data_IF_696041156586
#
_entry.id   IF_696041156586
#
_cell.length_a   1.000
_cell.length_b   1.000
_cell.length_c   1.000
_cell.angle_alpha   90.00
_cell.angle_beta   90.00
_cell.angle_gamma   90.00
#
_symmetry.space_group_name_H-M   'P 1'
#
loop_
_entity.id
_entity.type
_entity.pdbx_description
1 polymer ?
#
# COMPACT_ATOMS: atom_id res chain seq x y z
N UNK A 1 1.20 1.18 -9.04
CA UNK A 1 -0.25 0.79 -8.98
C UNK A 1 -0.79 0.25 -7.75
N UNK A 2 -1.51 0.16 -7.61
CA UNK A 2 -2.54 0.00 -6.36
C UNK A 2 -3.02 -1.16 -6.62
N UNK A 3 -2.74 -2.34 -5.42
CA UNK A 3 -3.10 -3.27 -5.75
C UNK A 3 -4.68 -3.19 -5.07
N UNK A 4 -5.80 -2.93 -5.77
CA UNK A 4 -7.06 -2.37 -5.13
C UNK A 4 -7.84 -3.85 -4.45
N UNK A 5 -7.81 -5.07 -4.34
CA UNK A 5 -7.93 -5.94 -3.79
C UNK A 5 -7.68 -6.43 -2.27
N UNK A 6 -6.02 -5.66 -2.19
CA UNK A 6 -5.59 -5.89 -1.15
C UNK A 6 -5.32 -4.79 -0.07
N UNK A 7 -6.91 -3.91 -0.30
CA UNK A 7 -6.69 -2.85 0.58
C UNK A 7 -8.30 -2.94 1.57
N UNK A 8 -9.13 -3.92 1.10
CA UNK A 8 -10.04 -4.50 1.65
C UNK A 8 -9.71 -5.26 3.14
N UNK A 9 -9.71 -5.15 3.93
CA UNK A 9 -10.32 -5.45 5.37
C UNK A 9 -11.92 -6.05 4.66
N UNK A 10 -11.68 -7.02 3.63
CA UNK A 10 -12.70 -8.13 3.85
C UNK A 10 -12.46 -8.51 5.28
N UNK A 11 -13.43 -8.75 5.90
CA UNK A 11 -13.72 -9.45 7.43
C UNK A 11 -13.89 -10.84 7.32
N UNK A 12 -12.38 -11.21 6.95
CA UNK A 12 -11.70 -12.58 7.05
C UNK A 12 -11.32 -12.50 8.54
N UNK A 13 -12.53 -13.03 9.18
CA UNK A 13 -12.34 -13.20 10.83
C UNK A 13 -10.79 -14.13 11.00
N UNK A 14 -10.29 -14.19 12.15
CA UNK A 14 -9.25 -15.56 12.89
C UNK A 14 -9.68 -16.64 12.43
N UNK A 15 -11.24 -16.68 12.65
CA UNK A 15 -12.02 -17.86 12.67
C UNK A 15 -11.88 -18.19 11.22
N UNK A 16 -12.27 -17.34 9.97
CA UNK A 16 -11.92 -17.85 8.61
C UNK A 16 -10.48 -18.52 8.14
N UNK A 17 -9.36 -17.89 9.06
CA UNK A 17 -8.65 -18.27 9.26
C UNK A 17 -8.72 -19.87 9.22
N UNK A 18 -9.30 -19.95 10.67
CA UNK A 18 -8.95 -21.60 11.58
C UNK A 18 -10.01 -22.33 10.52
N UNK A 19 -11.05 -22.09 10.27
CA UNK A 19 -11.88 -22.69 8.89
C UNK A 19 -11.38 -23.16 7.84
N UNK A 20 -10.51 -22.41 7.51
CA UNK A 20 -9.99 -22.80 5.96
C UNK A 20 -8.61 -23.25 5.66
N UNK A 21 -8.02 -23.30 7.11
CA UNK A 21 -6.30 -23.49 7.64
C UNK A 21 -6.08 -25.20 6.79
N UNK A 22 -6.69 -25.77 6.94
CA UNK A 22 -6.63 -27.38 6.27
C UNK A 22 -7.59 -27.99 5.52
N UNK A 23 -7.87 -26.89 4.91
CA UNK A 23 -8.72 -27.21 3.86
C UNK A 23 -8.07 -26.79 2.25
N UNK A 24 -8.06 -27.93 1.16
CA UNK A 24 -7.51 -27.71 -0.22
C UNK A 24 -8.12 -26.40 -0.44
N UNK A 25 -7.39 -25.87 -1.80
CA UNK A 25 -8.32 -24.35 -2.49
C UNK A 25 -9.44 -24.54 -2.61
N UNK A 26 -9.76 -25.93 -3.68
CA UNK A 26 -10.70 -26.24 -4.35
C UNK A 26 -11.91 -26.52 -3.14
N UNK A 27 -12.02 -26.43 -2.08
CA UNK A 27 -12.73 -26.97 -0.91
C UNK A 27 -13.17 -25.38 -0.09
N UNK A 28 -12.39 -24.07 -0.63
CA UNK A 28 -12.04 -23.23 -0.03
C UNK A 28 -12.99 -22.01 -0.66
N UNK A 29 -14.31 -21.16 -0.39
CA UNK A 29 -14.27 -20.11 -1.17
C UNK A 29 -13.02 -19.28 -1.63
N UNK A 30 -13.66 -19.29 -3.30
CA UNK A 30 -12.49 -18.02 -3.91
C UNK A 30 -11.40 -16.65 -3.30
N UNK A 31 -12.58 -16.17 -2.37
CA UNK A 31 -11.85 -14.73 -1.92
C UNK A 31 -11.17 -15.56 -0.79
N UNK A 32 -10.95 -16.65 -0.50
CA UNK A 32 -10.64 -16.83 1.15
C UNK A 32 -9.82 -18.03 0.75
N UNK A 33 -9.42 -18.43 -0.49
CA UNK A 33 -8.43 -19.09 -1.39
C UNK A 33 -6.72 -19.30 -0.60
N UNK A 34 -6.13 -18.03 0.09
CA UNK A 34 -4.80 -17.32 0.47
C UNK A 34 -4.95 -17.68 1.76
N UNK A 35 -5.96 -18.79 2.41
CA UNK A 35 -6.05 -19.41 3.70
C UNK A 35 -6.13 -20.89 3.51
N UNK A 36 -5.84 -21.34 2.50
CA UNK A 36 -6.52 -22.94 2.13
C UNK A 36 -4.86 -23.25 2.69
N UNK A 37 -5.01 -24.97 2.97
CA UNK A 37 -3.19 -25.39 3.45
C UNK A 37 -3.08 -25.93 1.98
N UNK A 38 -2.82 -25.17 0.98
CA UNK A 38 -2.81 -25.85 -0.22
C UNK A 38 -1.43 -24.14 -1.04
N UNK A 39 -0.34 -24.44 -1.38
CA UNK A 39 0.37 -23.96 -2.14
C UNK A 39 -0.05 -23.70 -3.42
N UNK A 40 -0.65 -22.38 -3.40
CA UNK A 40 -1.61 -22.68 -5.15
C UNK A 40 -1.12 -20.96 -5.70
N UNK A 41 -0.26 -21.13 -6.66
CA UNK A 41 0.59 -20.29 -7.32
C UNK A 41 -0.20 -18.71 -7.53
N UNK A 42 0.17 -17.70 -7.59
CA UNK A 42 -0.48 -16.62 -7.73
C UNK A 42 0.32 -16.12 -8.93
N UNK A 43 -0.57 -15.70 -10.04
CA UNK A 43 0.15 -15.20 -11.24
C UNK A 43 0.16 -14.00 -11.50
N UNK A 44 1.02 -13.72 -11.82
CA UNK A 44 1.13 -11.94 -11.94
C UNK A 44 1.46 -11.67 -13.46
N UNK A 45 0.60 -11.15 -14.49
CA UNK A 45 0.74 -11.00 -15.62
C UNK A 45 0.78 -9.53 -16.45
N UNK A 46 1.69 -9.28 -17.08
CA UNK A 46 1.53 -7.97 -17.51
C UNK A 46 0.94 -7.92 -18.99
N UNK A 47 -0.05 -7.69 -19.13
CA UNK A 47 -1.10 -8.29 -20.30
C UNK A 47 -0.60 -6.98 -21.44
N UNK A 48 -0.63 -5.72 -21.06
CA UNK A 48 0.43 -5.07 -22.05
C UNK A 48 1.36 -3.90 -21.41
N UNK A 49 2.24 -3.79 -22.35
CA UNK A 49 3.51 -2.58 -22.29
C UNK A 49 3.04 -1.01 -22.30
N UNK A 50 1.76 -0.97 -22.61
CA UNK A 50 0.90 0.50 -23.24
C UNK A 50 0.70 1.13 -21.69
N UNK A 51 0.62 2.27 -22.02
CA UNK A 51 0.34 2.85 -20.49
C UNK A 51 -0.27 4.54 -21.23
N UNK A 52 -1.30 5.51 -20.49
CA UNK A 52 -1.24 6.47 -20.66
C UNK A 52 -0.23 7.17 -20.14
N UNK A 53 0.35 6.47 -18.80
CA UNK A 53 1.81 7.79 -18.48
C UNK A 53 2.66 6.94 -18.29
N UNK A 54 3.89 7.69 -18.13
CA UNK A 54 5.10 7.70 -18.16
C UNK A 54 5.92 7.89 -16.94
N UNK A 55 6.06 7.06 -16.08
CA UNK A 55 6.77 6.97 -14.23
C UNK A 55 7.84 7.14 -14.66
N UNK A 56 8.96 7.97 -13.86
CA UNK A 56 10.31 7.05 -13.84
C UNK A 56 10.52 6.34 -12.81
N UNK A 57 9.57 5.77 -12.30
CA UNK A 57 10.07 4.74 -11.59
C UNK A 57 9.05 3.34 -11.89
N UNK A 58 8.51 3.47 -13.12
CA UNK A 58 8.50 2.35 -13.67
C UNK A 58 9.17 1.14 -14.35
N UNK A 59 8.86 -0.17 -13.50
CA UNK A 59 9.45 -1.47 -13.63
C UNK A 59 9.36 -2.03 -15.25
N UNK A 60 8.07 -1.77 -15.81
CA UNK A 60 8.38 -1.60 -16.86
C UNK A 60 8.82 -1.08 -18.42
N UNK A 61 9.19 0.17 -18.18
CA UNK A 61 9.69 1.15 -18.94
C UNK A 61 8.48 1.47 -19.81
N UNK A 62 7.50 1.27 -19.61
CA UNK A 62 5.82 1.23 -19.95
C UNK A 62 5.78 2.38 -21.07
N UNK A 63 5.16 2.21 -22.50
CA UNK A 63 5.18 3.04 -23.70
C UNK A 63 4.02 3.68 -24.08
N UNK A 64 3.78 4.81 -24.61
CA UNK A 64 2.77 5.07 -25.17
C UNK A 64 1.42 4.23 -26.34
N UNK A 65 2.39 3.58 -26.51
CA UNK A 65 1.83 2.10 -27.67
C UNK A 65 2.55 0.45 -26.84
N UNK A 66 1.58 -0.25 -27.45
CA UNK A 66 1.68 -1.41 -27.39
C UNK A 66 3.15 -2.04 -28.18
N UNK A 67 3.32 -2.91 -27.46
CA UNK A 67 4.53 -3.99 -28.38
C UNK A 67 4.30 -4.88 -29.28
N UNK A 68 4.75 -5.19 -30.15
CA UNK A 68 4.55 -5.73 -31.26
C UNK A 68 4.81 -7.64 -30.50
N UNK A 69 5.20 -7.71 -29.40
CA UNK A 69 5.11 -9.43 -29.13
C UNK A 69 3.92 -9.43 -27.92
N UNK A 70 3.62 -8.19 -27.69
CA UNK A 70 2.21 -8.42 -27.30
C UNK A 70 1.28 -9.97 -27.49
N UNK A 71 0.91 -10.59 -26.41
CA UNK A 71 -0.12 -11.40 -26.75
C UNK A 71 -1.57 -11.18 -27.54
N UNK A 72 -1.69 -12.00 -28.41
CA UNK A 72 -3.27 -11.43 -29.01
C UNK A 72 -4.21 -12.32 -28.06
N UNK A 73 -5.42 -11.25 -28.28
CA UNK A 73 -6.47 -12.09 -28.06
C UNK A 73 -6.73 -13.19 -27.91
N UNK A 74 -6.20 -14.15 -28.94
CA UNK A 74 -6.48 -15.74 -29.17
C UNK A 74 -5.65 -16.11 -27.78
N UNK A 75 -4.39 -15.58 -28.21
CA UNK A 75 -3.35 -16.55 -27.21
C UNK A 75 -3.57 -15.96 -25.79
N UNK A 76 -4.21 -14.68 -25.78
CA UNK A 76 -4.35 -14.21 -24.30
C UNK A 76 -5.85 -15.37 -23.64
N UNK A 77 -6.91 -15.71 -24.50
CA UNK A 77 -7.82 -16.63 -23.94
C UNK A 77 -7.13 -17.86 -23.80
N UNK A 78 -5.92 -18.59 -24.42
CA UNK A 78 -5.67 -19.44 -24.58
C UNK A 78 -4.90 -20.01 -23.00
N UNK A 79 -3.96 -19.21 -22.99
CA UNK A 79 -3.32 -18.34 -21.81
C UNK A 79 -4.10 -18.68 -20.15
N UNK A 80 -5.28 -18.09 -20.71
CA UNK A 80 -6.44 -18.05 -19.39
C UNK A 80 -6.87 -18.85 -19.23
N UNK A 81 -7.14 -20.13 -20.47
CA UNK A 81 -7.68 -21.60 -20.21
C UNK A 81 -6.37 -22.41 -19.40
N UNK A 82 -5.30 -22.17 -20.01
CA UNK A 82 -4.43 -22.88 -19.30
C UNK A 82 -4.25 -22.63 -17.84
N UNK A 83 -4.17 -21.56 -17.24
CA UNK A 83 -4.13 -20.73 -15.81
C UNK A 83 -5.34 -21.53 -15.06
N UNK A 84 -6.57 -21.39 -15.65
CA UNK A 84 -7.69 -22.29 -15.25
C UNK A 84 -7.52 -23.79 -14.80
N UNK A 85 -6.72 -24.53 -15.85
CA UNK A 85 -6.47 -25.67 -16.11
C UNK A 85 -6.19 -26.07 -15.10
N UNK A 86 -4.87 -25.46 -14.69
CA UNK A 86 -3.81 -25.84 -13.67
C UNK A 86 -4.55 -25.37 -12.37
N UNK A 87 -5.74 -24.81 -12.33
CA UNK A 87 -6.39 -24.71 -10.75
C UNK A 87 -5.38 -23.56 -10.31
N UNK A 88 -4.88 -22.30 -11.36
CA UNK A 88 -4.72 -21.46 -10.71
C UNK A 88 -5.91 -20.49 -9.96
N UNK A 89 -5.79 -19.95 -8.65
CA UNK A 89 -6.68 -19.69 -8.01
C UNK A 89 -7.21 -18.08 -8.78
N UNK A 90 -6.14 -17.38 -9.01
CA UNK A 90 -5.72 -15.81 -9.24
C UNK A 90 -4.84 -15.83 -10.30
N UNK A 91 -5.43 -14.64 -10.93
CA UNK A 91 -4.14 -14.13 -12.26
C UNK A 91 -4.10 -12.62 -11.20
N UNK A 92 -3.33 -11.80 -11.03
CA UNK A 92 -3.30 -10.38 -11.09
C UNK A 92 -2.67 -9.57 -11.98
N UNK A 93 -3.39 -9.09 -12.68
CA UNK A 93 -3.48 -8.38 -14.05
C UNK A 93 -2.78 -6.96 -13.97
N UNK A 94 -1.62 -7.02 -14.64
CA UNK A 94 -0.43 -5.59 -14.64
C UNK A 94 -0.08 -5.08 -16.33
N UNK A 95 0.46 -4.32 -16.16
CA UNK A 95 1.09 -3.28 -17.54
C UNK A 95 1.93 -2.81 -17.64
N UNK A 96 1.61 -1.67 -18.37
CA UNK A 96 1.74 -0.47 -18.56
C UNK A 96 0.08 -0.33 -17.59
N UNK A 97 -0.72 0.11 -18.30
CA UNK A 97 -2.35 0.38 -17.67
C UNK A 97 -3.06 -0.63 -18.17
N UNK A 98 -4.05 -2.06 -17.71
CA UNK A 98 -4.41 -2.78 -18.20
C UNK A 98 -5.29 -2.49 -18.97
N UNK A 99 -6.18 -1.01 -18.92
CA UNK A 99 -7.36 -0.58 -19.16
C UNK A 99 -7.14 0.13 -20.55
N UNK A 100 -6.06 0.19 -21.03
CA UNK A 100 -5.86 0.67 -22.72
C UNK A 100 -5.88 -0.63 -23.26
N UNK A 101 -6.02 -1.90 -22.87
CA UNK A 101 -5.92 -2.73 -23.67
C UNK A 101 -7.49 -3.11 -24.27
N UNK A 102 -7.50 -3.06 -25.78
CA UNK A 102 -9.06 -3.37 -26.04
C UNK A 102 -9.97 -4.06 -26.18
N UNK A 103 -9.33 -5.23 -25.53
CA UNK A 103 -10.01 -6.60 -25.57
C UNK A 103 -9.98 -7.29 -23.71
N UNK A 104 -9.25 -6.47 -22.82
CA UNK A 104 -9.68 -5.98 -21.33
C UNK A 104 -10.49 -7.20 -20.76
N UNK A 105 -12.13 -6.67 -21.09
CA UNK A 105 -13.05 -6.83 -20.41
C UNK A 105 -13.50 -8.51 -21.18
N UNK A 106 -13.33 -8.24 -22.38
CA UNK A 106 -13.58 -9.92 -23.09
C UNK A 106 -12.64 -10.87 -22.35
N UNK A 107 -11.88 -10.14 -22.35
CA UNK A 107 -10.51 -11.03 -21.07
C UNK A 107 -10.54 -11.61 -19.82
N UNK A 108 -11.41 -10.74 -19.04
CA UNK A 108 -11.78 -10.52 -17.85
C UNK A 108 -12.93 -11.61 -17.51
N UNK A 109 -14.22 -11.89 -18.46
CA UNK A 109 -15.34 -12.20 -18.32
C UNK A 109 -14.71 -13.47 -18.90
N UNK A 110 -14.19 -13.45 -20.12
CA UNK A 110 -13.66 -15.14 -19.90
C UNK A 110 -12.83 -16.09 -18.83
N UNK A 111 -11.90 -15.68 -17.94
CA UNK A 111 -11.74 -15.85 -16.93
C UNK A 111 -12.49 -15.70 -15.42
N UNK A 112 -13.60 -15.04 -15.55
CA UNK A 112 -14.78 -15.44 -14.53
C UNK A 112 -15.52 -16.58 -15.06
N UNK A 113 -15.95 -16.44 -16.53
CA UNK A 113 -16.65 -18.01 -16.85
C UNK A 113 -15.42 -19.17 -16.87
N UNK A 114 -14.13 -19.25 -16.30
CA UNK A 114 -13.66 -20.59 -16.28
C UNK A 114 -13.33 -20.32 -14.98
N UNK A 115 -13.93 -19.48 -13.67
CA UNK A 115 -13.62 -19.97 -12.65
C UNK A 115 -12.26 -19.35 -12.02
N UNK A 116 -11.30 -18.37 -12.82
CA UNK A 116 -10.44 -18.15 -12.62
C UNK A 116 -10.63 -16.44 -12.14
N UNK A 117 -10.01 -16.03 -11.07
CA UNK A 117 -10.73 -14.82 -10.53
C UNK A 117 -9.20 -13.77 -10.56
N UNK A 118 -9.54 -12.37 -11.57
CA UNK A 118 -9.01 -11.60 -12.39
C UNK A 118 -9.02 -10.38 -10.79
N UNK A 119 -7.05 -9.60 -10.63
CA UNK A 119 -6.78 -8.88 -9.78
C UNK A 119 -6.53 -7.79 -10.90
N UNK A 120 -7.25 -6.48 -11.03
CA UNK A 120 -6.71 -5.44 -11.69
C UNK A 120 -5.92 -4.44 -11.39
N UNK A 121 -4.46 -4.69 -11.33
CA UNK A 121 -3.66 -3.28 -10.63
C UNK A 121 -4.10 -2.18 -11.86
N UNK A 122 -3.81 -1.14 -11.86
CA UNK A 122 -4.08 0.33 -12.70
C UNK A 122 -3.46 1.29 -11.63
N UNK A 123 -3.56 2.00 -12.71
CA UNK A 123 -3.01 4.02 -12.45
C UNK A 123 -4.47 4.56 -12.37
N UNK A 124 -5.53 3.74 -12.15
CA UNK A 124 -6.90 4.51 -11.99
C UNK A 124 -7.41 5.43 -13.03
N UNK A 125 -6.63 6.17 -13.86
CA UNK A 125 -6.87 7.08 -14.50
C UNK A 125 -7.91 7.02 -15.89
N UNK A 126 -8.22 5.64 -15.69
CA UNK A 126 -9.09 5.21 -17.68
C UNK A 126 -10.75 4.88 -16.26
N UNK A 127 -10.40 5.15 -15.12
CA UNK A 127 -12.04 4.25 -14.09
C UNK A 127 -13.11 5.56 -14.46
N UNK A 128 -13.87 5.36 -15.93
CA UNK A 128 -14.80 6.38 -15.69
C UNK A 128 -15.97 5.68 -14.91
N UNK A 129 -17.64 6.12 -15.04
CA UNK A 129 -18.42 5.37 -14.67
C UNK A 129 -18.69 4.55 -15.43
N UNK A 130 -19.18 4.78 -17.23
CA UNK A 130 -18.91 3.48 -17.89
C UNK A 130 -17.70 2.40 -17.37
N UNK A 131 -16.57 2.62 -17.96
CA UNK A 131 -15.35 1.55 -17.28
C UNK A 131 -15.51 0.85 -16.00
N UNK A 132 -15.98 1.75 -15.02
CA UNK A 132 -16.24 1.08 -13.65
C UNK A 132 -17.76 0.08 -13.99
N UNK A 133 -18.69 0.29 -14.60
CA UNK A 133 -19.68 -0.49 -15.06
C UNK A 133 -19.09 -1.79 -15.45
N UNK A 134 -18.26 -1.67 -16.92
CA UNK A 134 -17.50 -2.65 -17.53
C UNK A 134 -16.56 -3.94 -16.05
N UNK A 135 -15.93 -3.15 -15.73
CA UNK A 135 -15.16 -4.03 -14.38
C UNK A 135 -16.39 -4.90 -13.61
N UNK A 136 -17.43 -4.39 -13.49
CA UNK A 136 -18.12 -4.64 -12.34
C UNK A 136 -18.57 -5.95 -13.27
N UNK A 137 -18.87 -5.78 -14.69
CA UNK A 137 -19.51 -6.82 -15.32
C UNK A 137 -18.50 -8.22 -15.91
N UNK A 138 -17.43 -7.59 -15.56
CA UNK A 138 -16.17 -8.44 -16.35
C UNK A 138 -15.80 -9.61 -14.71
N UNK A 139 -16.45 -9.54 -14.13
CA UNK A 139 -15.86 -10.83 -12.92
C UNK A 139 -15.19 -10.22 -12.17
N UNK A 140 -14.57 -9.26 -11.80
CA UNK A 140 -13.53 -8.12 -10.87
C UNK A 140 -14.70 -8.14 -9.81
N UNK A 141 -13.70 -8.56 -8.60
CA UNK A 141 -14.95 -8.82 -7.61
C UNK A 141 -15.32 -7.57 -6.71
N UNK A 142 -14.86 -6.18 -7.08
CA UNK A 142 -15.12 -4.41 -6.49
C UNK A 142 -14.86 -3.36 -7.37
N UNK A 143 -15.65 -2.89 -7.16
CA UNK A 143 -15.61 -1.29 -8.51
C UNK A 143 -15.16 -0.07 -7.16
N UNK A 144 -14.27 0.60 -7.27
CA UNK A 144 -14.22 1.93 -6.90
C UNK A 144 -14.78 2.85 -7.49
N UNK A 145 -15.87 3.70 -6.57
CA UNK A 145 -16.79 4.49 -6.56
C UNK A 145 -16.18 5.73 -5.74
N UNK A 146 -16.85 7.62 -6.25
CA UNK A 146 -16.12 8.48 -6.12
C UNK A 146 -15.06 8.45 -5.39
N UNK A 147 -14.02 8.46 -6.72
CA UNK A 147 -13.14 8.75 -6.86
C UNK A 147 -12.51 10.08 -6.49
N UNK A 148 -11.67 10.66 -6.01
CA UNK A 148 -10.97 11.93 -5.92
C UNK A 148 -9.58 11.75 -5.37
N UNK A 149 -8.56 12.59 -6.35
CA UNK A 149 -7.41 13.00 -6.63
C UNK A 149 -7.63 14.05 -6.34
N UNK A 150 -6.58 14.45 -4.99
CA UNK A 150 -6.02 16.00 -4.75
C UNK A 150 -5.05 16.21 -3.98
N UNK A 151 -4.24 17.72 -4.44
CA UNK A 151 -3.07 18.29 -3.77
C UNK A 151 -3.35 17.83 -2.41
N UNK A 152 -2.33 17.70 -1.35
CA UNK A 152 -2.15 17.56 0.11
C UNK A 152 -0.97 18.55 0.73
N UNK A 153 -0.65 19.65 1.38
CA UNK A 153 -2.08 20.51 1.23
C UNK A 153 -3.03 21.53 0.12
N UNK A 154 -3.87 21.97 0.18
CA UNK A 154 -4.75 22.25 -0.80
C UNK A 154 -3.89 23.65 -1.03
N UNK A 155 -3.40 24.15 -0.03
CA UNK A 155 -2.63 25.21 0.02
C UNK A 155 -1.09 25.19 0.33
N UNK A 156 -0.10 25.48 -0.24
CA UNK A 156 1.14 25.36 0.03
C UNK A 156 1.80 26.77 -0.03
N UNK A 157 2.77 26.90 0.78
CA UNK A 157 3.36 28.42 0.70
C UNK A 157 4.34 28.10 -0.04
N UNK A 158 4.98 29.12 -1.00
CA UNK A 158 6.25 29.11 -1.91
C UNK A 158 7.56 28.20 -1.12
N UNK A 159 7.70 28.70 0.67
CA UNK A 159 8.62 28.39 0.57
C UNK A 159 8.76 26.61 1.19
N UNK A 160 7.68 26.10 1.58
CA UNK A 160 7.23 24.82 1.44
C UNK A 160 7.17 23.60 0.29
N UNK A 161 6.81 24.72 -1.28
CA UNK A 161 6.64 24.01 -2.45
C UNK A 161 7.79 22.86 -3.03
N UNK A 162 9.33 23.01 -2.12
CA UNK A 162 10.36 22.82 -2.63
C UNK A 162 10.74 21.03 -1.76
N UNK A 163 9.57 20.78 -0.14
CA UNK A 163 10.23 20.13 0.66
C UNK A 163 9.42 19.14 0.94
N UNK A 164 7.66 19.98 0.97
CA UNK A 164 6.49 19.87 1.56
C UNK A 164 5.61 19.62 0.67
N UNK A 165 4.59 18.57 0.78
CA UNK A 165 3.27 18.25 0.05
C UNK A 165 3.20 16.68 -0.36
N UNK A 166 1.99 16.57 -1.32
CA UNK A 166 1.56 15.51 -1.36
C UNK A 166 0.45 14.97 -2.13
N UNK A 167 -0.03 14.26 -2.53
CA UNK A 167 -1.34 13.88 -3.40
C UNK A 167 -2.17 13.14 -1.99
N UNK A 168 -3.25 13.12 -2.50
CA UNK A 168 -4.41 12.29 -1.25
C UNK A 168 -5.13 11.38 -2.33
N UNK A 169 -5.32 10.15 -2.54
CA UNK A 169 -6.40 9.50 -3.33
C UNK A 169 -7.55 9.17 -2.77
N UNK A 170 -8.77 9.45 -2.58
CA UNK A 170 -9.84 9.24 -1.56
C UNK A 170 -11.15 8.49 -2.71
N UNK A 171 -11.27 7.05 -1.96
CA UNK A 171 -12.71 6.59 -2.88
C UNK A 171 -13.56 5.19 -2.24
N UNK A 172 -14.34 4.83 -2.69
CA UNK A 172 -15.20 3.97 -1.89
C UNK A 172 -14.92 2.65 -2.98
N UNK A 173 -15.27 1.61 -1.67
CA UNK A 173 -15.31 0.37 -2.81
C UNK A 173 -16.77 -0.01 -2.35
N UNK A 174 -17.31 -0.80 -3.67
CA UNK A 174 -18.36 -1.63 -3.73
C UNK A 174 -18.51 -3.14 -4.46
N UNK A 175 -19.20 -3.77 -4.05
CA UNK A 175 -19.20 -5.32 -4.83
C UNK A 175 -19.60 -4.91 -6.26
N UNK A 176 -19.20 -5.90 -7.00
CA UNK A 176 -19.58 -5.82 -8.41
C UNK A 176 -21.09 -5.81 -8.86
N UNK A 177 -21.32 -6.82 -7.87
CA UNK A 177 -23.01 -7.76 -8.17
C UNK A 177 -24.22 -6.46 -7.56
N UNK A 178 -23.91 -5.87 -6.54
CA UNK A 178 -24.30 -4.53 -6.23
C UNK A 178 -24.33 -3.48 -6.70
N UNK A 179 -22.82 -3.07 -7.49
CA UNK A 179 -22.78 -1.87 -8.04
C UNK A 179 -24.07 -2.20 -9.31
N UNK A 180 -23.63 -3.34 -9.84
CA UNK A 180 -24.80 -3.36 -10.97
C UNK A 180 -26.17 -3.37 -11.03
N UNK A 181 -26.58 -3.73 -10.20
CA UNK A 181 -28.16 -3.83 -9.51
C UNK A 181 -28.47 -1.59 -8.96
N UNK A 182 -27.31 -1.45 -9.08
CA UNK A 182 -27.67 0.15 -8.46
C UNK A 182 -27.00 0.98 -8.90
N UNK A 183 -26.63 0.93 -10.15
CA UNK A 183 -26.08 1.69 -10.90
C UNK A 183 -26.91 2.59 -11.79
N UNK A 184 -26.90 4.09 -11.70
CA UNK A 184 -27.67 5.08 -11.81
C UNK A 184 -27.96 5.80 -10.94
N UNK A 185 -27.94 5.06 -9.44
CA UNK A 185 -28.31 5.54 -8.24
C UNK A 185 -27.26 5.72 -7.40
N UNK A 186 -26.79 6.72 -7.78
CA UNK A 186 -25.20 7.51 -6.97
C UNK A 186 -25.61 7.30 -5.24
N UNK A 187 -26.77 8.28 -5.21
CA UNK A 187 -27.05 7.74 -3.28
C UNK A 187 -27.01 6.31 -3.09
N UNK A 188 -27.15 5.34 -3.87
CA UNK A 188 -27.72 4.02 -3.21
C UNK A 188 -26.37 3.50 -3.20
N UNK A 189 -25.77 3.49 -4.16
CA UNK A 189 -24.22 3.29 -4.61
C UNK A 189 -23.44 3.80 -3.38
N UNK A 190 -23.52 5.03 -2.81
CA UNK A 190 -22.75 5.35 -1.60
C UNK A 190 -23.36 4.77 -0.24
N UNK A 191 -24.55 4.53 -0.53
CA UNK A 191 -24.92 4.19 1.07
C UNK A 191 -24.53 2.88 1.02
N UNK A 192 -24.46 1.94 0.15
CA UNK A 192 -24.43 0.61 0.36
C UNK A 192 -22.70 0.31 -0.16
N UNK A 193 -21.75 1.17 -0.13
CA UNK A 193 -20.67 0.96 -0.27
C UNK A 193 -19.94 0.44 1.27
N UNK A 194 -18.69 -0.44 1.02
CA UNK A 194 -18.62 -1.25 1.97
C UNK A 194 -17.98 -0.63 2.99
N UNK A 195 -17.91 -1.19 4.14
CA UNK A 195 -17.39 -0.61 5.42
C UNK A 195 -16.23 -1.45 5.53
N UNK A 196 -15.48 -0.06 6.31
CA UNK A 196 -13.36 -0.35 6.50
C UNK A 196 -12.85 0.11 6.97
N UNK A 197 -13.41 -0.36 8.30
CA UNK A 197 -13.11 -0.43 9.62
C UNK A 197 -14.19 0.10 10.79
N UNK A 198 -13.13 0.02 12.01
CA UNK A 198 -14.15 0.23 13.13
C UNK A 198 -14.53 1.75 12.63
N UNK A 199 -15.95 2.18 13.28
CA UNK A 199 -16.69 3.51 12.98
C UNK A 199 -17.32 3.35 11.64
N UNK A 200 -17.69 2.51 10.69
CA UNK A 200 -18.39 2.53 9.66
C UNK A 200 -18.32 3.76 8.66
N UNK A 201 -16.28 3.60 8.90
CA UNK A 201 -15.71 4.29 7.84
C UNK A 201 -16.08 3.59 5.74
N UNK A 202 -16.88 4.26 5.07
CA UNK A 202 -16.80 3.98 3.77
C UNK A 202 -15.74 4.09 2.55
N UNK A 203 -15.07 5.26 3.07
CA UNK A 203 -13.83 6.01 2.01
C UNK A 203 -12.49 5.64 2.55
N UNK A 204 -11.61 5.27 1.51
CA UNK A 204 -10.29 4.90 1.68
C UNK A 204 -10.01 6.05 1.39
N UNK A 205 -8.23 6.21 2.23
CA UNK A 205 -7.47 7.43 1.58
C UNK A 205 -6.17 6.78 1.67
N UNK A 206 -5.50 7.36 0.59
CA UNK A 206 -4.13 7.09 0.03
C UNK A 206 -3.56 8.19 -0.08
N UNK A 207 -2.59 8.57 1.58
CA UNK A 207 -1.77 9.61 0.95
C UNK A 207 -0.51 9.34 0.83
N UNK A 208 0.06 10.01 -0.32
CA UNK A 208 1.23 10.05 -1.63
C UNK A 208 2.31 11.30 -0.59
N UNK A 209 2.98 10.86 -0.52
CA UNK A 209 3.99 12.15 0.13
C UNK A 209 5.11 12.50 -1.02
N UNK A 210 5.32 13.54 -1.59
CA UNK A 210 6.69 14.33 -2.29
C UNK A 210 7.83 14.42 -1.79
N UNK A 211 9.03 14.41 -2.05
CA UNK A 211 10.20 14.52 -1.49
C UNK A 211 10.96 13.78 -0.13
N UNK A 212 10.13 12.78 -0.49
CA UNK A 212 10.99 11.66 0.52
C UNK A 212 12.34 11.62 -0.53
N UNK A 213 12.84 11.48 0.42
CA UNK A 213 14.23 11.10 -0.04
C UNK A 213 14.54 9.41 -0.11
N UNK A 214 14.86 8.72 -1.18
CA UNK A 214 15.11 7.67 -2.20
C UNK A 214 16.21 7.27 -2.36
N UNK A 215 17.38 7.59 -1.75
CA UNK A 215 18.51 7.37 -1.85
C UNK A 215 19.01 6.67 -0.64
N UNK A 216 20.38 5.55 -0.18
CA UNK A 216 20.40 4.26 -1.72
C UNK A 216 19.79 3.70 -1.58
N UNK A 217 19.40 2.72 -2.57
CA UNK A 217 18.90 1.60 -3.49
C UNK A 217 19.28 0.66 -3.01
N UNK A 218 18.80 -0.11 -2.71
CA UNK A 218 19.97 -2.16 -2.69
C UNK A 218 19.34 -2.66 -3.73
N UNK A 219 19.71 -3.09 -4.09
CA UNK A 219 19.36 -4.03 -5.39
C UNK A 219 19.53 -5.19 -4.74
N UNK A 220 18.48 -6.37 -5.07
CA UNK A 220 17.67 -7.06 -4.61
C UNK A 220 17.01 -8.41 -6.00
N UNK A 221 17.54 -9.19 -6.15
CA UNK A 221 17.13 -10.27 -6.97
C UNK A 221 15.64 -11.27 -6.03
N UNK A 222 14.65 -10.57 -6.98
CA UNK A 222 13.46 -11.60 -6.97
C UNK A 222 13.01 -11.99 -8.09
N UNK A 223 12.99 -13.50 -8.14
CA UNK A 223 12.49 -14.43 -9.61
C UNK A 223 13.20 -14.09 -11.10
N UNK A 224 14.79 -13.59 -10.73
CA UNK A 224 15.54 -13.03 -11.51
C UNK A 224 15.53 -11.76 -12.22
N UNK A 225 14.39 -11.16 -11.69
CA UNK A 225 14.65 -9.39 -11.76
C UNK A 225 15.43 -8.39 -10.49
N UNK A 226 16.54 -7.94 -11.09
CA UNK A 226 16.57 -7.28 -9.99
C UNK A 226 15.76 -5.72 -9.61
N UNK A 227 15.01 -6.05 -8.18
CA UNK A 227 14.62 -5.24 -7.96
C UNK A 227 15.27 -4.49 -6.68
N UNK A 228 15.08 -2.97 -6.27
CA UNK A 228 15.77 -1.52 -5.98
C UNK A 228 14.87 -1.69 -4.92
N UNK A 229 14.93 -1.82 -3.68
CA UNK A 229 14.36 -1.97 -2.27
C UNK A 229 15.12 -0.98 -1.08
N UNK A 230 14.09 -0.20 -0.45
CA UNK A 230 14.78 0.93 0.61
C UNK A 230 15.28 -0.17 1.46
N UNK A 231 16.79 0.44 2.19
CA UNK A 231 17.32 -0.51 3.04
C UNK A 231 16.17 -0.47 4.82
N UNK A 232 16.77 -1.29 5.38
CA UNK A 232 16.18 -1.25 6.48
C UNK A 232 16.47 0.04 8.17
N UNK A 233 17.65 0.37 7.63
CA UNK A 233 18.17 1.36 8.17
C UNK A 233 17.61 2.64 7.76
N UNK A 234 16.94 3.06 6.32
CA UNK A 234 16.12 3.69 5.79
C UNK A 234 14.97 3.97 6.28
N UNK A 235 14.30 2.84 6.53
CA UNK A 235 12.87 2.54 7.00
C UNK A 235 12.95 2.53 8.10
N UNK A 236 13.75 2.47 9.01
CA UNK A 236 13.70 3.19 10.51
C UNK A 236 13.93 4.62 10.59
N UNK A 237 14.98 5.04 9.71
CA UNK A 237 15.26 6.67 10.46
C UNK A 237 13.76 7.37 9.65
N UNK A 238 13.23 7.20 8.55
CA UNK A 238 12.34 7.15 7.78
C UNK A 238 11.12 7.64 8.90
N UNK A 239 11.13 6.38 10.00
CA UNK A 239 9.63 6.72 11.02
C UNK A 239 9.77 7.50 12.03
N UNK A 240 11.21 7.77 12.21
CA UNK A 240 12.13 8.62 13.04
C UNK A 240 11.81 10.01 12.99
N UNK A 241 12.49 10.17 11.56
CA UNK A 241 11.73 11.31 11.25
C UNK A 241 10.21 11.93 11.16
N UNK A 242 9.54 10.76 10.60
CA UNK A 242 8.14 10.70 10.45
C UNK A 242 7.50 11.06 12.23
N UNK A 243 8.08 10.48 13.32
CA UNK A 243 7.46 10.64 14.74
C UNK A 243 7.81 12.49 14.89
N UNK A 244 8.88 12.96 14.61
CA UNK A 244 9.38 14.45 14.63
C UNK A 244 8.81 15.28 14.34
N UNK A 245 7.77 14.73 12.89
CA UNK A 245 6.82 15.97 12.57
C UNK A 245 5.67 16.46 13.09
N UNK A 246 5.43 14.89 14.04
CA UNK A 246 3.99 15.41 14.41
C UNK A 246 4.40 16.13 15.51
N UNK A 247 5.11 16.69 16.24
CA UNK A 247 5.77 17.69 16.97
C UNK A 247 5.23 18.83 16.80
N UNK A 248 4.43 19.37 17.79
CA UNK A 248 4.07 21.15 17.75
C UNK A 248 5.55 22.10 17.41
N UNK A 249 7.16 21.71 17.41
CA UNK A 249 8.04 22.19 17.39
C UNK A 249 8.70 22.50 15.78
N UNK A 250 8.20 21.24 15.09
CA UNK A 250 8.06 20.67 13.58
C UNK A 250 7.11 22.55 12.95
N UNK A 251 6.08 22.65 13.78
CA UNK A 251 5.34 24.12 13.11
C UNK A 251 6.30 25.14 12.55
N UNK A 252 7.03 25.28 12.99
CA UNK A 252 8.08 26.60 12.28
C UNK A 252 8.22 26.46 10.81
N UNK A 253 8.86 24.91 10.69
CA UNK A 253 8.81 24.64 8.91
C UNK A 253 7.39 24.72 8.47
N UNK A 254 6.37 24.12 9.14
CA UNK A 254 5.33 23.38 8.52
C UNK A 254 4.14 24.03 8.78
N UNK A 255 3.39 25.02 8.31
CA UNK A 255 1.82 25.52 8.78
C UNK A 255 0.96 24.78 8.89
N UNK A 256 -0.01 24.63 9.81
CA UNK A 256 -1.09 23.52 10.12
C UNK A 256 -0.13 21.78 9.41
N UNK A 257 0.66 21.42 10.21
CA UNK A 257 1.41 19.46 9.95
C UNK A 257 0.04 19.21 10.04
N UNK A 258 -0.35 17.75 9.31
CA UNK A 258 -1.06 16.65 9.89
C UNK A 258 -0.25 16.38 11.20
N UNK A 259 -1.21 16.48 11.97
CA UNK A 259 -0.95 15.47 13.72
C UNK A 259 -1.56 14.36 13.61
N UNK A 260 -1.21 13.27 14.01
CA UNK A 260 -1.62 12.18 13.98
C UNK A 260 -0.94 11.29 14.86
N UNK A 261 -0.92 10.84 16.13
CA UNK A 261 0.03 9.79 16.64
C UNK A 261 0.48 8.54 15.67
N UNK A 262 1.10 8.40 15.93
CA UNK A 262 2.19 7.29 15.13
C UNK A 262 2.66 6.05 16.14
N UNK A 263 1.54 5.77 16.76
CA UNK A 263 2.03 4.26 17.77
C UNK A 263 2.37 3.06 16.90
N UNK A 264 2.27 2.69 15.60
CA UNK A 264 2.84 2.13 14.66
C UNK A 264 3.74 2.47 14.31
N UNK A 265 4.86 3.25 14.36
CA UNK A 265 5.76 3.39 14.14
C UNK A 265 6.74 2.98 15.32
N UNK A 266 6.41 3.25 16.33
CA UNK A 266 7.20 2.36 17.51
C UNK A 266 7.11 0.91 17.11
N UNK A 267 6.25 0.14 16.90
CA UNK A 267 6.28 -0.92 16.70
C UNK A 267 7.13 -1.73 15.48
N UNK A 268 7.22 -0.83 14.34
CA UNK A 268 7.92 -1.22 13.50
C UNK A 268 9.48 -1.12 13.51
N UNK A 269 9.52 -0.11 14.25
CA UNK A 269 11.04 0.56 14.09
C UNK A 269 12.11 -0.76 15.64
N UNK A 270 11.03 -1.25 16.21
CA UNK A 270 11.22 -2.42 17.09
C UNK A 270 11.80 -3.37 16.40
N UNK A 271 10.78 -3.82 15.31
CA UNK A 271 10.73 -4.88 14.87
C UNK A 271 11.69 -5.19 13.47
N UNK A 272 11.96 -3.80 13.47
CA UNK A 272 13.07 -3.47 12.19
C UNK A 272 14.29 -3.98 12.99
N UNK A 273 14.35 -2.99 13.61
CA UNK A 273 16.28 -2.95 14.85
C UNK A 273 16.12 -4.23 15.19
N UNK A 274 15.42 -4.97 15.49
CA UNK A 274 15.82 -6.90 16.44
C UNK A 274 16.02 -7.57 15.31
N UNK A 275 15.67 -7.55 14.13
CA UNK A 275 15.58 -8.76 12.79
C UNK A 275 16.49 -8.17 11.94
N UNK A 276 17.12 -7.28 12.28
CA UNK A 276 18.15 -6.48 10.88
C UNK A 276 19.44 -5.73 11.95
N UNK A 277 19.52 -6.04 13.16
CA UNK A 277 21.06 -5.74 13.95
C UNK A 277 21.51 -4.38 13.89
N UNK A 278 20.59 -3.47 13.31
CA UNK A 278 21.06 -2.32 12.69
C UNK A 278 21.78 -1.45 13.63
N UNK A 279 22.85 -0.93 13.38
CA UNK A 279 23.41 0.30 14.04
C UNK A 279 23.55 1.64 13.64
N UNK A 280 22.45 2.24 14.60
CA UNK A 280 21.81 3.70 13.58
C UNK A 280 23.30 4.49 14.01
N UNK A 281 24.35 4.30 14.26
CA UNK A 281 25.72 5.21 14.97
C UNK A 281 26.58 5.23 13.85
N UNK A 282 26.54 4.61 13.45
CA UNK A 282 27.36 3.98 12.49
C UNK A 282 27.23 4.84 11.21
N UNK A 283 28.35 5.51 10.87
CA UNK A 283 28.74 6.67 10.35
C UNK A 283 27.83 6.63 8.65
N UNK A 284 27.84 5.64 8.38
CA UNK A 284 26.61 5.41 6.83
C UNK A 284 24.91 5.61 7.29
N UNK A 285 24.47 5.05 8.73
CA UNK A 285 23.67 5.74 9.16
C UNK A 285 23.22 7.01 9.90
N UNK A 286 24.24 7.75 10.42
CA UNK A 286 24.18 9.02 11.04
C UNK A 286 23.93 9.92 9.43
N UNK A 287 25.13 9.55 8.28
CA UNK A 287 24.79 10.52 7.04
C UNK A 287 23.37 10.37 5.98
N UNK A 288 23.02 8.83 6.22
CA UNK A 288 21.70 8.91 5.62
C UNK A 288 20.83 9.65 6.51
N UNK A 289 20.37 8.99 7.98
CA UNK A 289 19.66 10.27 8.80
C UNK A 289 19.62 11.59 8.19
N UNK A 290 20.93 12.11 8.23
CA UNK A 290 21.08 13.64 7.82
C UNK A 290 20.29 13.84 6.67
N UNK A 291 20.48 12.80 5.18
CA UNK A 291 19.68 13.30 4.22
C UNK A 291 18.21 13.25 4.13
N UNK A 292 18.13 12.07 5.35
CA UNK A 292 16.36 11.80 5.29
C UNK A 292 15.76 12.83 5.60
N UNK A 293 16.22 13.67 6.88
CA UNK A 293 15.56 14.38 7.75
C UNK A 293 15.73 16.14 6.91
N UNK A 294 16.68 16.31 5.99
CA UNK A 294 17.03 17.55 5.44
C UNK A 294 15.90 17.41 4.37
N UNK A 295 15.85 16.36 3.79
CA UNK A 295 14.30 15.79 2.76
C UNK A 295 13.16 17.08 3.11
N UNK A 296 13.22 17.39 4.07
CA UNK A 296 12.16 17.12 4.98
C UNK A 296 12.32 18.25 5.90
N UNK A 297 13.38 18.94 6.23
CA UNK A 297 13.49 20.30 6.39
C UNK A 297 13.76 19.80 8.04
N UNK A 298 13.25 18.45 8.83
CA UNK A 298 13.00 18.19 9.87
C UNK A 298 14.21 18.44 10.99
N UNK A 299 14.45 19.27 12.04
CA UNK A 299 15.49 19.34 12.95
C UNK A 299 15.61 17.98 13.84
N UNK A 300 17.07 17.49 13.41
CA UNK A 300 17.45 16.06 13.95
C UNK A 300 17.18 16.25 15.18
N UNK A 301 17.31 17.20 16.55
CA UNK A 301 17.56 17.56 17.64
C UNK A 301 15.90 17.26 18.01
N UNK A 302 14.81 16.96 17.00
CA UNK A 302 13.49 16.45 17.30
C UNK A 302 13.58 14.84 18.07
N UNK A 303 14.48 14.04 17.63
CA UNK A 303 14.73 12.76 17.84
C UNK A 303 14.60 12.89 19.23
N UNK A 304 15.65 13.89 19.82
CA UNK A 304 15.74 13.92 21.79
C UNK A 304 14.70 14.03 22.38
N UNK A 305 13.32 14.78 21.70
CA UNK A 305 12.46 15.23 21.89
C UNK A 305 11.06 14.32 22.24
N UNK A 306 11.51 13.19 21.44
CA UNK A 306 10.26 11.78 21.54
C UNK A 306 10.09 11.38 22.79
N UNK A 307 11.12 11.31 23.88
CA UNK A 307 10.39 10.89 24.78
C UNK A 307 8.91 11.95 25.62
N UNK A 308 8.75 13.04 25.57
CA UNK A 308 7.90 13.83 26.10
C UNK A 308 6.50 13.53 25.29
N UNK A 309 6.44 12.50 24.07
CA UNK A 309 5.28 12.72 23.46
C UNK A 309 4.99 11.02 23.70
N UNK A 310 5.23 10.41 24.66
CA UNK A 310 4.52 9.18 25.18
C UNK A 310 2.90 9.37 24.83
N UNK A 311 1.98 9.69 26.13
CA UNK A 311 1.11 9.63 25.97
C UNK A 311 0.28 10.15 24.45
N UNK A 312 1.17 11.13 23.72
CA UNK A 312 0.52 11.90 22.57
C UNK A 312 0.33 10.52 21.48
N UNK A 313 1.31 10.06 21.54
CA UNK A 313 1.38 8.56 20.35
C UNK A 313 0.96 7.24 21.06
N UNK A 314 0.45 7.22 22.19
CA UNK A 314 -0.52 6.20 22.79
C UNK A 314 -1.33 5.71 22.17
N UNK A 315 -2.35 6.74 22.05
CA UNK A 315 -3.86 6.43 21.65
C UNK A 315 -4.07 5.64 20.34
N UNK A 316 -3.75 5.34 19.35
CA UNK A 316 -3.63 4.62 18.38
C UNK A 316 -2.91 3.57 18.35
N UNK A 317 -2.69 2.93 19.45
CA UNK A 317 -1.73 1.71 19.64
C UNK A 317 -2.73 0.48 19.38
N UNK A 318 -4.33 0.77 19.61
CA UNK A 318 -4.96 -0.33 19.31
C UNK A 318 -5.16 -0.64 18.23
N UNK A 319 -5.00 0.34 17.25
CA UNK A 319 -5.04 0.18 15.90
C UNK A 319 -4.21 -1.03 14.74
N UNK A 320 -3.20 -0.81 15.79
CA UNK A 320 -1.75 -1.98 15.70
C UNK A 320 -1.98 -3.11 16.28
N UNK A 321 -2.76 -3.57 17.32
CA UNK A 321 -3.25 -4.38 17.91
C UNK A 321 -4.00 -5.68 16.60
N UNK A 322 -5.26 -4.85 16.26
CA UNK A 322 -6.11 -4.95 15.40
C UNK A 322 -4.96 -5.66 13.52
N UNK A 323 -3.79 -5.38 13.49
CA UNK A 323 -3.85 -5.71 12.27
C UNK A 323 -2.14 -6.50 12.24
N UNK A 324 -1.65 -6.43 13.41
CA UNK A 324 -0.89 -7.48 13.51
C UNK A 324 -1.37 -8.97 13.98
N UNK A 325 -0.69 -10.31 13.36
CA UNK A 325 -1.20 -11.36 12.95
C UNK A 325 -1.26 -11.88 14.22
N UNK A 326 -2.17 -12.69 14.88
CA UNK A 326 -2.52 -13.33 16.25
C UNK A 326 -1.60 -14.17 17.00
N UNK A 327 -0.47 -14.89 15.67
CA UNK A 327 0.56 -15.66 15.90
C UNK A 327 1.69 -14.93 16.99
N UNK A 328 1.62 -13.73 16.78
CA UNK A 328 2.46 -13.21 17.43
C UNK A 328 2.23 -12.77 18.98
N UNK A 329 2.79 -12.92 20.19
CA UNK A 329 3.01 -12.36 21.49
C UNK A 329 3.05 -10.41 21.59
N UNK A 330 1.70 -9.82 20.59
CA UNK A 330 2.38 -8.12 21.01
C UNK A 330 2.85 -7.65 22.43
N UNK A 331 3.26 -7.01 22.35
CA UNK A 331 3.85 -6.33 24.03
C UNK A 331 3.03 -4.87 24.08
N UNK A 332 2.39 -4.36 25.01
CA UNK A 332 2.26 -3.12 25.00
C UNK A 332 3.09 -2.24 24.36
N UNK A 333 2.00 -0.94 24.28
CA UNK A 333 2.56 0.02 23.70
C UNK A 333 3.98 0.56 24.56
N UNK A 334 4.21 1.05 25.54
CA UNK A 334 5.07 1.41 26.32
C UNK A 334 6.55 0.08 26.53
N UNK A 335 6.71 -0.64 25.97
CA UNK A 335 7.75 -1.64 25.51
C UNK A 335 8.14 -1.40 24.41
N UNK A 336 7.50 -1.05 23.65
CA UNK A 336 8.09 -0.44 21.88
C UNK A 336 8.31 1.19 22.07
N UNK A 337 7.67 1.65 22.98
CA UNK A 337 8.29 3.33 23.13
C UNK A 337 9.60 3.17 23.78
N UNK A 338 9.45 2.44 25.18
CA UNK A 338 10.94 2.52 25.91
C UNK A 338 12.09 1.63 24.69
N UNK A 339 12.16 0.57 24.13
CA UNK A 339 12.37 0.85 23.17
C UNK A 339 13.40 1.48 22.15
N UNK A 340 12.48 2.41 21.45
CA UNK A 340 12.93 3.17 20.70
C UNK A 340 13.51 4.08 21.26
N UNK A 341 13.38 4.94 22.35
CA UNK A 341 14.14 5.81 23.57
C UNK A 341 15.28 5.24 23.47
N UNK A 342 15.05 3.89 23.89
CA UNK A 342 16.66 3.43 24.82
C UNK A 342 17.74 3.21 23.43
N UNK A 343 16.98 2.68 22.47
CA UNK A 343 17.64 2.17 21.28
C UNK A 343 18.00 3.29 20.13
N UNK A 344 16.90 4.51 20.10
CA UNK A 344 17.27 5.55 19.22
C UNK A 344 17.62 6.80 19.81
N UNK A 345 16.69 7.22 20.75
CA UNK A 345 17.12 8.54 20.73
C UNK A 345 18.36 8.70 21.78
N UNK A 346 18.34 8.08 23.26
CA UNK A 346 19.60 8.27 24.05
C UNK A 346 20.75 8.57 23.29
N UNK A 347 20.88 6.99 22.55
CA UNK A 347 22.57 7.17 21.71
C UNK A 347 22.28 8.12 20.67
N UNK A 348 21.63 8.63 19.98
CA UNK A 348 21.76 9.46 18.86
C UNK A 348 22.26 11.15 19.90
N UNK A 349 21.38 11.16 20.73
CA UNK A 349 21.58 12.52 21.78
C UNK A 349 22.88 12.91 21.93
N UNK A 350 23.53 11.35 22.74
CA UNK A 350 24.85 11.34 23.33
C UNK A 350 26.16 11.67 22.11
N UNK A 351 25.63 11.55 20.81
CA UNK A 351 26.17 11.96 19.21
C UNK A 351 26.38 13.53 19.43
N UNK A 352 25.70 14.16 19.16
CA UNK A 352 24.76 15.54 18.94
C UNK A 352 25.89 16.36 20.39
N UNK A 353 26.05 15.78 21.22
CA UNK A 353 26.57 16.64 22.14
C UNK A 353 28.54 16.52 22.53
N UNK A 354 29.20 15.60 21.10
CA UNK A 354 30.25 15.40 21.12
C UNK A 354 30.22 16.28 19.32
#
# INVERSE_FOLDING_TARGET
MINISRMLKVKETARDVEKHHNKGADEVPKHLVRYANSKAPMVIWNITRKCNFSCDMCHLGSALEADSDELTTQEALEFIDHMASMKVPLVSVYGGEPLTRGDFFTLAGHAHKKGLRIILSSNVALITEKTAGEIAESGISYVGIDMEFVERPPEVTEDMKEFWGGYQIKFKLIEAEKYMKLKGEARDLRVRAMDLGPGHRKSFKIDISKFEYCQPKRPREVDGSTVYVYSPEMLVLEKLRAICQQMPEYREKVRNPSQSARARDFFDIHTILTTFRIDLLARESVDLMKCIFAAKRVPIELIFRIPNYREYHREDFDSVRDTVRPQHELADFDFYFDFVVENCCKPLESMGNK
#
